data_IF_472049370184
#
_entry.id   IF_472049370184
#
_cell.length_a   1.000
_cell.length_b   1.000
_cell.length_c   1.000
_cell.angle_alpha   90.00
_cell.angle_beta   90.00
_cell.angle_gamma   90.00
#
_symmetry.space_group_name_H-M   'P 1'
#
loop_
_entity.id
_entity.type
_entity.pdbx_description
1 polymer ?
#
# COMPACT_ATOMS: atom_id res chain seq x y z
N UNK A 1 25.56 -6.29 8.27
CA UNK A 1 23.99 -6.77 9.18
C UNK A 1 24.23 -5.87 10.08
N UNK A 2 23.91 -4.67 10.26
CA UNK A 2 23.36 -3.63 11.82
C UNK A 2 21.98 -3.97 11.95
N UNK A 3 21.36 -4.21 13.08
CA UNK A 3 20.68 -4.43 13.75
C UNK A 3 20.07 -2.97 15.04
N UNK A 4 19.40 -2.26 14.94
CA UNK A 4 18.85 -1.30 15.90
C UNK A 4 17.26 -1.02 15.63
N UNK A 5 16.71 -1.39 17.09
CA UNK A 5 15.31 -0.59 17.59
C UNK A 5 14.07 -0.45 16.73
N UNK A 6 12.92 -1.03 17.02
CA UNK A 6 11.61 -0.76 16.73
C UNK A 6 11.00 -1.20 14.86
N UNK A 7 12.07 -2.24 14.84
CA UNK A 7 10.91 -3.34 13.77
C UNK A 7 10.07 -2.50 12.89
N UNK A 8 10.27 -1.37 12.27
CA UNK A 8 9.50 -0.78 11.15
C UNK A 8 10.25 -1.13 9.79
N UNK A 9 10.10 -2.01 9.09
CA UNK A 9 10.55 -2.61 8.01
C UNK A 9 10.18 -2.19 6.57
N UNK A 10 10.44 -0.86 6.40
CA UNK A 10 9.88 -0.44 4.73
C UNK A 10 10.31 -1.65 3.84
N UNK A 11 10.04 -2.93 3.75
CA UNK A 11 9.96 -3.45 2.73
C UNK A 11 10.27 -2.71 1.40
N UNK A 12 10.98 -2.85 0.29
CA UNK A 12 11.62 -2.54 -0.88
C UNK A 12 10.14 -3.27 -1.59
N UNK A 13 9.85 -2.20 -2.62
CA UNK A 13 8.64 -3.03 -3.93
C UNK A 13 8.85 -4.37 -4.38
N UNK A 14 10.16 -4.59 -4.19
CA UNK A 14 10.12 -6.26 -5.24
C UNK A 14 10.05 -7.08 -4.19
N UNK A 15 9.92 -6.89 -2.74
CA UNK A 15 9.23 -7.86 -1.56
C UNK A 15 8.22 -8.20 -1.47
N UNK A 16 7.01 -6.99 -1.48
CA UNK A 16 5.74 -6.91 -1.54
C UNK A 16 5.12 -7.97 -2.57
N UNK A 17 5.00 -9.56 -1.71
CA UNK A 17 4.61 -10.43 -2.82
C UNK A 17 3.27 -9.69 -3.15
N UNK A 18 2.39 -9.89 -4.37
CA UNK A 18 1.21 -9.61 -4.92
C UNK A 18 0.14 -10.81 -3.98
N UNK A 19 0.57 -11.16 -3.07
CA UNK A 19 -0.40 -12.43 -2.23
C UNK A 19 -0.64 -11.66 -0.51
N UNK A 20 0.31 -10.85 -0.21
CA UNK A 20 0.19 -10.00 1.02
C UNK A 20 -0.73 -9.36 1.36
N UNK A 21 -1.35 -8.80 0.33
CA UNK A 21 -1.95 -7.71 0.01
C UNK A 21 -3.83 -7.65 -0.13
N UNK A 22 -4.36 -7.75 1.36
CA UNK A 22 -5.88 -8.39 1.36
C UNK A 22 -6.44 -6.75 1.68
N UNK A 23 -8.21 -7.41 1.27
CA UNK A 23 -9.11 -6.68 1.71
C UNK A 23 -9.14 -6.41 2.75
N UNK A 24 -8.69 -5.13 3.81
CA UNK A 24 -9.07 -4.67 5.38
C UNK A 24 -7.59 -4.29 5.43
N UNK A 25 -6.54 -4.84 4.49
CA UNK A 25 -5.23 -3.86 4.77
C UNK A 25 -4.89 -2.38 4.41
N UNK A 26 -4.03 -2.11 5.56
CA UNK A 26 -3.54 -0.88 5.83
C UNK A 26 -2.68 -0.71 4.78
N UNK A 27 -2.57 0.46 3.81
CA UNK A 27 -1.73 0.44 2.77
C UNK A 27 -1.28 2.08 2.80
N UNK A 28 -0.19 2.53 1.57
CA UNK A 28 0.21 3.72 1.61
C UNK A 28 -0.09 3.76 0.00
N UNK A 29 -1.21 4.67 -0.70
CA UNK A 29 -0.67 4.42 -2.13
C UNK A 29 -0.55 5.73 -2.57
N UNK A 30 -0.11 5.64 -4.14
CA UNK A 30 0.36 6.82 -4.17
C UNK A 30 -0.79 7.57 -5.50
N UNK A 31 -1.27 8.57 -5.59
CA UNK A 31 -2.18 9.03 -6.31
C UNK A 31 -1.04 9.50 -7.51
N UNK A 32 -1.22 9.44 -8.67
CA UNK A 32 -1.05 9.62 -9.84
C UNK A 32 -0.53 11.71 -10.25
N UNK A 33 -1.62 11.68 -9.32
CA UNK A 33 -1.57 13.81 -9.50
C UNK A 33 -0.36 13.95 -8.62
N UNK A 34 -0.32 13.27 -6.95
CA UNK A 34 0.53 14.00 -6.14
C UNK A 34 1.84 13.22 -5.91
N UNK A 35 3.00 14.05 -5.31
CA UNK A 35 4.01 13.29 -5.01
C UNK A 35 4.20 12.62 -4.10
N UNK A 36 2.98 13.03 -2.53
CA UNK A 36 2.82 12.20 -1.59
C UNK A 36 2.08 10.73 -1.48
N UNK A 37 2.36 10.00 -1.01
CA UNK A 37 1.80 8.55 -0.33
C UNK A 37 0.81 8.61 0.58
N UNK A 38 -0.32 8.72 0.51
CA UNK A 38 -1.35 8.82 1.63
C UNK A 38 -1.72 7.66 2.24
N UNK A 39 -2.40 7.24 3.67
CA UNK A 39 -2.53 6.36 3.94
C UNK A 39 -4.05 5.66 3.52
N UNK A 40 -4.35 4.57 3.21
CA UNK A 40 -5.26 4.18 2.58
C UNK A 40 -6.03 2.77 3.01
N UNK A 41 -7.23 1.94 2.97
CA UNK A 41 -7.62 1.27 3.30
C UNK A 41 -7.95 0.23 2.17
N UNK A 42 -7.59 -1.09 1.87
CA UNK A 42 -7.62 -1.73 0.19
C UNK A 42 -8.87 -2.30 1.07
N UNK A 43 -10.16 -1.73 0.00
CA UNK A 43 -11.54 -2.11 -0.16
C UNK A 43 -11.86 -3.03 -1.08
N UNK A 44 -11.16 -3.16 -1.96
CA UNK A 44 -11.07 -4.38 -3.57
C UNK A 44 -10.13 -4.79 -3.69
N UNK A 45 -9.93 -6.09 -4.10
CA UNK A 45 -9.05 -6.57 -4.47
C UNK A 45 -9.42 -7.36 -6.41
N UNK A 46 -8.98 -7.08 -7.66
CA UNK A 46 -9.32 -7.77 -8.68
C UNK A 46 -7.66 -8.11 -9.30
N UNK A 47 -7.43 -9.24 -9.19
CA UNK A 47 -5.89 -9.62 -9.46
C UNK A 47 -4.73 -8.27 -9.19
N UNK A 48 -4.64 -7.46 -10.88
CA UNK A 48 -3.11 -6.26 -10.78
C UNK A 48 -3.97 -5.36 -9.89
N UNK A 49 -5.60 -5.51 -10.16
CA UNK A 49 -6.11 -3.82 -9.86
C UNK A 49 -6.31 -3.91 -8.58
N UNK A 50 -5.84 -3.00 -7.33
CA UNK A 50 -6.87 -2.94 -5.95
C UNK A 50 -7.20 -1.44 -6.08
N UNK A 51 -8.35 -1.57 -5.59
CA UNK A 51 -9.27 -0.04 -5.13
C UNK A 51 -8.55 0.07 -3.26
N UNK A 52 -8.32 1.21 -3.20
CA UNK A 52 -8.17 1.68 -1.94
C UNK A 52 -9.04 2.98 -1.49
N UNK A 53 -9.32 3.02 0.01
CA UNK A 53 -10.39 4.22 0.46
C UNK A 53 -9.02 4.64 1.14
N UNK A 54 -8.75 5.84 0.69
CA UNK A 54 -8.21 6.83 2.03
C UNK A 54 -8.83 7.37 3.01
N UNK A 55 -8.36 7.70 3.99
CA UNK A 55 -9.31 8.21 4.79
C UNK A 55 -9.76 9.51 4.58
N UNK A 56 -9.84 10.17 3.71
CA UNK A 56 -10.27 11.65 3.26
C UNK A 56 -11.83 10.82 2.68
N UNK A 57 -12.15 9.37 2.80
CA UNK A 57 -13.48 9.03 2.15
C UNK A 57 -13.40 8.73 0.28
N UNK A 58 -12.38 9.12 0.33
CA UNK A 58 -12.24 9.29 -1.35
C UNK A 58 -11.60 7.88 -1.75
N UNK A 59 -11.78 7.04 -3.00
CA UNK A 59 -11.65 6.08 -3.21
C UNK A 59 -10.52 6.32 -4.64
N UNK A 60 -9.59 5.48 -4.72
CA UNK A 60 -8.58 4.79 -5.88
C UNK A 60 -8.73 3.68 -6.49
N UNK A 61 -8.65 3.53 -7.40
CA UNK A 61 -8.05 2.10 -8.73
C UNK A 61 -6.61 2.10 -8.45
N UNK A 62 -5.78 1.79 -8.57
CA UNK A 62 -4.67 1.59 -8.72
C UNK A 62 -4.09 0.18 -8.68
N UNK A 63 -2.66 0.09 -9.09
CA UNK A 63 -1.58 -1.23 -9.12
C UNK A 63 -1.20 -1.39 -8.57
N UNK A 64 -0.78 -2.53 -7.79
CA UNK A 64 0.13 -2.85 -6.69
C UNK A 64 1.22 -2.05 -6.77
N UNK A 65 2.05 -2.01 -8.41
CA UNK A 65 3.49 -0.84 -8.22
C UNK A 65 3.02 0.20 -7.45
N UNK A 66 2.50 1.02 -7.57
CA UNK A 66 2.31 2.23 -6.53
C UNK A 66 1.31 2.13 -4.98
N UNK A 67 1.37 1.11 -4.60
CA UNK A 67 0.96 1.10 -3.23
C UNK A 67 2.10 0.27 -2.05
N UNK A 68 2.29 0.66 -1.50
CA UNK A 68 3.44 0.28 -0.34
C UNK A 68 2.67 0.12 0.59
N UNK A 69 2.37 -1.35 1.17
CA UNK A 69 2.29 -1.73 2.14
C UNK A 69 2.75 -1.64 3.86
N UNK A 70 1.86 -1.01 4.63
CA UNK A 70 2.75 -0.29 6.38
C UNK A 70 2.59 -1.68 6.80
N UNK A 71 3.56 -2.25 7.59
CA UNK A 71 4.22 -3.05 8.44
C UNK A 71 4.65 -2.93 9.40
#
# INVERSE_FOLDING_TARGET
>A
ICFDDEGRFWYGPERIREDDIKVGDRVFAKLTRRPNYRPATVTERKDRMIKVRFDDGNELTTTIRFIKVLR
#
